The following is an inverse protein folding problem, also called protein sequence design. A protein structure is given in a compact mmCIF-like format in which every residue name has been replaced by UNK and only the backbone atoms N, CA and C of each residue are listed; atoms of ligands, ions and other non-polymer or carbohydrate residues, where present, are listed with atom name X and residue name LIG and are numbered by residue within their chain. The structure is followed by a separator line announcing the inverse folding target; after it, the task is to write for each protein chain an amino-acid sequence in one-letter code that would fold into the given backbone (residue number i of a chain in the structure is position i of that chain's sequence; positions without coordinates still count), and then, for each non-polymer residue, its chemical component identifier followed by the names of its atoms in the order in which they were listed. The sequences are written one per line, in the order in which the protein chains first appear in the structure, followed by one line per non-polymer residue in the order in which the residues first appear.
data_IF_206833875791
#
_entry.id   IF_206833875791
#
_cell.length_a   1.000
_cell.length_b   1.000
_cell.length_c   1.000
_cell.angle_alpha   90.00
_cell.angle_beta   90.00
_cell.angle_gamma   90.00
#
_symmetry.space_group_name_H-M   'P 1'
#
loop_
_entity.id
_entity.type
_entity.pdbx_description
1 polymer ?
#
# COMPACT_ATOMS: atom_id res chain seq x y z
N UNK A 1 -21.18 23.95 29.62
CA UNK A 1 -21.07 22.28 29.34
C UNK A 1 -22.01 21.61 30.68
N UNK A 2 -22.82 21.26 29.89
CA UNK A 2 -23.95 20.29 30.66
C UNK A 2 -23.38 19.25 31.48
N UNK A 3 -22.85 19.16 32.48
CA UNK A 3 -22.49 17.82 33.45
C UNK A 3 -23.56 17.66 33.76
N UNK A 4 -23.62 15.89 33.86
CA UNK A 4 -24.65 15.30 34.82
C UNK A 4 -25.04 15.37 35.50
N UNK A 5 -26.07 15.88 36.45
CA UNK A 5 -26.34 15.59 38.02
C UNK A 5 -25.61 14.06 38.68
N UNK A 6 -25.58 14.23 39.77
CA UNK A 6 -24.56 13.27 40.31
C UNK A 6 -25.27 11.43 39.95
N UNK A 7 -26.50 11.88 40.38
CA UNK A 7 -27.61 10.44 39.99
C UNK A 7 -26.97 10.14 38.96
N UNK A 8 -26.82 10.68 38.09
CA UNK A 8 -26.98 10.06 35.94
C UNK A 8 -25.64 10.11 35.73
N UNK A 9 -24.67 10.23 36.54
CA UNK A 9 -23.31 9.81 35.96
C UNK A 9 -22.61 8.57 35.35
N UNK A 10 -23.44 7.85 35.95
CA UNK A 10 -22.78 5.99 35.23
C UNK A 10 -24.03 6.17 34.08
N UNK A 11 -25.07 6.89 34.15
CA UNK A 11 -25.84 6.57 32.97
C UNK A 11 -25.22 7.46 31.50
N UNK A 12 -24.85 8.47 32.02
CA UNK A 12 -23.76 9.33 31.13
C UNK A 12 -22.53 8.98 30.14
N UNK A 13 -21.89 7.99 31.11
CA UNK A 13 -20.60 7.22 30.84
C UNK A 13 -20.93 6.11 30.14
N UNK A 14 -22.16 5.37 30.00
CA UNK A 14 -22.59 3.91 29.78
C UNK A 14 -23.13 4.66 28.39
N UNK A 15 -23.80 5.56 28.39
CA UNK A 15 -24.37 6.41 27.24
C UNK A 15 -22.73 6.61 26.00
N UNK A 16 -22.29 7.15 26.18
CA UNK A 16 -21.08 7.20 25.63
C UNK A 16 -20.07 6.37 25.37
N UNK A 17 -20.27 5.44 26.21
CA UNK A 17 -19.19 3.90 26.23
C UNK A 17 -20.00 3.39 24.57
N UNK A 18 -21.37 2.66 24.67
CA UNK A 18 -22.24 2.50 23.72
C UNK A 18 -22.13 3.47 22.43
N UNK A 19 -22.29 4.62 22.76
CA UNK A 19 -21.89 5.18 21.25
C UNK A 19 -20.71 5.27 20.51
N UNK A 20 -19.83 5.44 21.44
CA UNK A 20 -18.22 5.11 20.86
C UNK A 20 -18.52 4.05 20.78
N UNK A 21 -18.94 2.53 20.99
CA UNK A 21 -18.85 1.31 20.33
C UNK A 21 -19.96 1.35 18.78
N UNK A 22 -20.99 1.96 18.78
CA UNK A 22 -22.19 1.65 17.92
C UNK A 22 -21.27 2.60 16.41
N UNK A 23 -20.49 3.40 16.96
CA UNK A 23 -19.87 4.28 16.25
C UNK A 23 -18.60 3.64 15.48
N UNK A 24 -17.31 2.61 16.12
CA UNK A 24 -16.86 2.17 15.75
C UNK A 24 -17.57 0.77 14.66
N UNK A 25 -18.37 0.45 15.22
CA UNK A 25 -19.05 -0.49 14.42
C UNK A 25 -19.61 -0.57 13.08
N UNK A 26 -20.31 0.88 12.92
CA UNK A 26 -20.88 1.69 12.01
C UNK A 26 -19.65 2.08 11.02
N UNK A 27 -18.90 1.94 11.44
CA UNK A 27 -17.24 3.10 10.14
C UNK A 27 -16.59 1.98 10.32
N UNK A 28 -16.23 0.61 11.28
CA UNK A 28 -15.41 -0.27 10.45
C UNK A 28 -16.17 -1.52 9.36
N UNK A 29 -17.11 -1.45 10.03
CA UNK A 29 -17.96 -2.88 9.44
C UNK A 29 -19.69 -2.11 8.36
N UNK A 30 -20.34 -1.57 9.12
CA UNK A 30 -21.40 -0.99 7.92
C UNK A 30 -20.91 -0.37 6.67
N UNK A 31 -20.16 0.96 7.28
CA UNK A 31 -19.44 1.58 6.12
C UNK A 31 -19.16 1.22 4.90
N UNK A 32 -18.13 0.13 5.38
CA UNK A 32 -17.32 -0.33 3.84
C UNK A 32 -17.99 -1.62 3.44
N UNK A 33 -19.07 -1.94 3.70
CA UNK A 33 -20.41 -2.80 2.81
C UNK A 33 -21.22 -1.96 2.66
N UNK A 34 -21.73 -0.63 3.05
CA UNK A 34 -23.05 0.35 2.70
C UNK A 34 -22.41 1.42 1.67
N UNK A 35 -21.31 1.90 1.94
CA UNK A 35 -20.54 3.04 1.08
C UNK A 35 -19.38 2.31 0.05
N UNK A 36 -19.64 3.00 -1.29
CA UNK A 36 -18.28 2.26 -1.82
C UNK A 36 -16.96 3.26 -2.08
N UNK A 37 -16.88 4.15 -1.02
CA UNK A 37 -15.74 5.02 -0.98
C UNK A 37 -15.60 5.44 0.63
N UNK A 38 -14.91 6.22 0.98
CA UNK A 38 -14.39 6.71 2.52
C UNK A 38 -15.52 7.85 2.85
N UNK A 39 -16.44 7.74 2.62
CA UNK A 39 -17.64 9.04 2.70
C UNK A 39 -17.91 8.94 4.10
N UNK A 40 -17.54 8.23 5.17
CA UNK A 40 -18.02 8.63 6.54
C UNK A 40 -17.35 9.11 7.38
N UNK A 41 -16.30 9.81 6.96
CA UNK A 41 -16.13 11.03 7.63
C UNK A 41 -16.43 11.98 7.35
N UNK A 42 -17.10 12.68 6.30
CA UNK A 42 -17.83 13.54 5.68
C UNK A 42 -19.55 13.30 6.61
N UNK A 43 -19.86 12.42 6.67
CA UNK A 43 -21.22 12.19 7.08
C UNK A 43 -20.75 12.18 8.49
N UNK A 44 -20.00 11.41 9.22
CA UNK A 44 -19.78 11.33 10.71
C UNK A 44 -19.64 13.27 11.20
N UNK A 45 -19.39 13.91 10.57
CA UNK A 45 -19.10 15.66 10.93
C UNK A 45 -20.16 16.16 10.00
N UNK A 46 -20.95 15.68 9.62
CA UNK A 46 -22.28 16.51 9.23
C UNK A 46 -23.10 15.86 10.36
N UNK A 47 -23.12 14.27 10.67
CA UNK A 47 -24.33 14.28 11.80
C UNK A 47 -23.62 14.88 13.14
N UNK A 48 -22.49 14.97 13.22
CA UNK A 48 -22.12 15.82 14.38
C UNK A 48 -22.48 17.08 14.45
N UNK A 49 -22.40 18.21 13.36
CA UNK A 49 -23.10 19.41 13.11
C UNK A 49 -24.47 19.52 13.65
N UNK A 50 -25.02 18.34 12.71
CA UNK A 50 -27.11 18.39 12.76
C UNK A 50 -27.37 18.54 14.28
N UNK A 51 -26.50 17.43 15.19
CA UNK A 51 -26.57 17.27 16.29
C UNK A 51 -26.10 18.43 17.32
N UNK A 52 -25.19 19.00 16.80
CA UNK A 52 -24.81 20.50 17.94
C UNK A 52 -26.08 21.93 17.65
N UNK A 53 -26.14 21.43 16.22
CA UNK A 53 -27.40 22.27 15.94
C UNK A 53 -28.50 22.28 16.82
N UNK A 54 -29.21 20.71 16.71
CA UNK A 54 -30.46 20.59 17.63
C UNK A 54 -30.19 20.85 19.00
N UNK A 55 -29.10 20.61 19.14
CA UNK A 55 -29.31 20.56 20.78
C UNK A 55 -29.11 22.32 21.24
N UNK A 56 -28.44 23.02 20.79
CA UNK A 56 -28.71 24.44 20.77
C UNK A 56 -29.75 25.22 20.53
N UNK A 57 -30.59 24.58 19.33
CA UNK A 57 -32.04 25.10 18.99
C UNK A 57 -32.61 24.74 20.67
N UNK A 58 -32.71 23.58 21.37
CA UNK A 58 -33.31 23.23 22.45
C UNK A 58 -33.41 23.69 23.42
N UNK A 59 -31.59 24.33 23.65
CA UNK A 59 -31.53 24.20 25.00
C UNK A 59 -32.07 25.42 25.22
N UNK A 60 -32.47 25.92 26.31
CA UNK A 60 -33.07 27.27 27.14
C UNK A 60 -31.76 28.07 27.41
N UNK A 61 -30.76 27.93 27.32
CA UNK A 61 -29.75 28.69 27.67
C UNK A 61 -28.47 29.06 26.38
N UNK A 62 -29.46 28.09 25.30
CA UNK A 62 -28.35 28.98 23.94
C UNK A 62 -28.93 29.56 23.52
N UNK A 63 -28.00 30.60 22.90
CA UNK A 63 -28.30 31.68 21.78
C UNK A 63 -29.16 31.81 20.88
N UNK A 64 -29.34 30.66 20.46
CA UNK A 64 -29.99 30.12 19.19
C UNK A 64 -31.42 29.44 19.78
N UNK A 65 -31.84 29.44 21.11
CA UNK A 65 -32.87 28.73 21.92
C UNK A 65 -34.23 29.24 21.13
N UNK A 66 -34.86 28.31 20.70
CA UNK A 66 -36.15 29.30 20.24
C UNK A 66 -36.60 29.70 18.96
N UNK A 67 -35.48 30.17 18.17
CA UNK A 67 -35.51 30.84 16.76
C UNK A 67 -35.12 32.43 17.44
N UNK A 68 -34.32 32.72 18.55
CA UNK A 68 -34.50 33.89 19.17
C UNK A 68 -32.94 35.06 18.17
N UNK A 69 -32.03 33.90 17.89
CA UNK A 69 -31.31 34.55 16.88
C UNK A 69 -30.97 33.99 15.15
N UNK A 70 -32.23 34.46 14.60
CA UNK A 70 -32.28 34.79 13.06
C UNK A 70 -31.02 34.29 12.24
N UNK A 71 -30.16 35.18 12.60
CA UNK A 71 -28.58 35.54 11.62
C UNK A 71 -27.26 34.74 11.67
N UNK A 72 -27.66 34.18 13.42
CA UNK A 72 -26.89 32.82 13.73
C UNK A 72 -27.57 31.42 13.18
N UNK A 73 -28.55 31.34 13.35
CA UNK A 73 -29.19 29.96 12.87
C UNK A 73 -28.78 30.13 11.21
N UNK A 74 -28.80 31.32 10.54
CA UNK A 74 -28.58 31.54 8.80
C UNK A 74 -27.33 31.04 8.96
N UNK A 75 -26.30 31.36 9.36
CA UNK A 75 -24.74 31.42 9.26
C UNK A 75 -24.44 29.78 9.75
N UNK A 76 -24.85 29.09 10.53
CA UNK A 76 -25.14 27.72 10.86
C UNK A 76 -25.60 26.94 9.93
N UNK A 77 -26.75 27.55 9.19
CA UNK A 77 -27.53 26.44 8.19
C UNK A 77 -26.59 26.57 6.91
N UNK A 78 -26.76 27.69 6.24
CA UNK A 78 -24.99 28.36 5.58
C UNK A 78 -23.84 27.41 5.11
N UNK A 79 -23.61 27.36 6.80
CA UNK A 79 -22.21 26.50 6.56
C UNK A 79 -22.58 24.88 6.75
N UNK A 80 -23.52 24.46 7.42
CA UNK A 80 -23.92 23.02 7.14
C UNK A 80 -24.69 22.61 5.30
N UNK A 81 -24.93 23.81 4.72
CA UNK A 81 -24.88 23.53 3.26
C UNK A 81 -23.96 23.75 2.35
N UNK A 82 -22.62 24.82 2.76
CA UNK A 82 -21.67 24.91 1.93
C UNK A 82 -20.61 23.81 2.27
N UNK A 83 -20.91 22.48 3.31
CA UNK A 83 -20.12 21.50 3.75
C UNK A 83 -20.80 20.39 3.01
N UNK A 84 -22.70 19.99 2.59
CA UNK A 84 -23.28 19.47 1.91
C UNK A 84 -22.26 19.91 0.52
N UNK A 85 -22.18 21.01 -0.17
CA UNK A 85 -21.44 21.41 -1.26
C UNK A 85 -20.35 20.81 -1.21
N UNK A 86 -19.86 21.41 -0.51
CA UNK A 86 -18.08 20.84 -0.87
C UNK A 86 -18.24 18.94 -0.55
N UNK A 87 -18.83 18.25 -0.11
CA UNK A 87 -18.72 17.14 -0.36
C UNK A 87 -19.08 16.26 -1.51
N UNK A 88 -20.21 16.97 -1.50
CA UNK A 88 -20.79 16.45 -3.17
C UNK A 88 -20.10 16.86 -4.09
N UNK A 89 -18.98 17.93 -4.16
CA UNK A 89 -17.83 18.47 -5.28
C UNK A 89 -16.95 17.23 -5.28
N UNK A 90 -16.40 17.00 -3.81
CA UNK A 90 -15.73 15.77 -3.38
C UNK A 90 -16.34 14.83 -4.30
N UNK A 91 -17.33 13.74 -3.93
CA UNK A 91 -17.72 12.83 -4.59
C UNK A 91 -17.61 13.04 -6.27
N UNK A 92 -18.52 13.86 -6.61
CA UNK A 92 -18.23 14.29 -8.31
C UNK A 92 -16.58 14.46 -8.41
N UNK A 93 -15.83 15.09 -8.23
CA UNK A 93 -14.28 14.65 -8.64
C UNK A 93 -13.69 13.37 -8.47
N UNK A 94 -13.86 12.52 -7.30
CA UNK A 94 -13.84 11.41 -6.95
C UNK A 94 -14.31 10.24 -8.00
N UNK A 95 -15.68 10.49 -8.47
CA UNK A 95 -15.97 9.42 -9.11
C UNK A 95 -15.88 9.87 -10.63
N UNK A 96 -15.47 10.71 -11.42
CA UNK A 96 -15.29 11.09 -12.55
C UNK A 96 -14.26 10.71 -12.96
N UNK A 97 -13.03 11.08 -11.93
CA UNK A 97 -11.64 10.47 -12.36
C UNK A 97 -11.29 8.83 -11.77
N UNK A 98 -12.01 8.10 -11.34
CA UNK A 98 -11.74 6.45 -11.25
C UNK A 98 -12.85 6.32 -12.35
N UNK A 99 -12.02 4.72 -13.30
CA UNK A 99 -12.79 4.16 -13.93
C UNK A 99 -13.59 2.81 -12.96
N UNK A 100 -13.16 2.58 -12.39
CA UNK A 100 -13.67 1.89 -10.99
C UNK A 100 -13.15 2.29 -9.79
N UNK A 101 -13.85 2.27 -8.58
CA UNK A 101 -13.98 2.09 -7.01
C UNK A 101 -14.25 0.59 -6.57
N UNK A 102 -13.51 -0.15 -5.77
CA UNK A 102 -13.53 -1.00 -4.85
C UNK A 102 -13.11 -1.06 -3.57
N UNK A 103 -14.24 -0.94 -2.96
CA UNK A 103 -14.18 -0.93 -1.71
C UNK A 103 -14.29 -2.55 -0.79
N UNK A 104 -12.61 -2.88 0.37
CA UNK A 104 -13.22 -4.00 1.20
C UNK A 104 -12.90 -3.82 2.32
N UNK A 105 -12.50 -5.16 2.74
CA UNK A 105 -11.89 -5.21 4.63
C UNK A 105 -10.48 -4.47 4.34
N UNK A 106 -9.56 -4.81 3.13
CA UNK A 106 -8.52 -4.02 3.04
C UNK A 106 -8.21 -2.46 2.93
N UNK A 107 -9.44 -1.56 2.82
CA UNK A 107 -9.48 -0.67 1.92
C UNK A 107 -9.96 -0.23 0.84
N UNK A 108 -9.87 0.94 0.46
CA UNK A 108 -10.19 1.47 -1.17
C UNK A 108 -9.53 1.44 -2.04
N UNK A 109 -9.66 1.14 -3.02
CA UNK A 109 -8.39 0.72 -4.21
C UNK A 109 -9.99 1.83 -5.35
N UNK A 110 -8.33 2.49 -6.11
CA UNK A 110 -9.00 3.06 -7.29
C UNK A 110 -8.31 3.15 -8.90
N UNK A 111 -8.47 2.23 -9.42
CA UNK A 111 -8.46 2.69 -11.02
C UNK A 111 -8.55 4.12 -11.45
N UNK A 112 -7.48 4.69 -11.98
CA UNK A 112 -7.67 6.41 -12.62
C UNK A 112 -7.29 6.09 -13.66
N UNK A 113 -8.11 6.89 -14.40
CA UNK A 113 -7.11 7.08 -16.11
C UNK A 113 -6.78 8.65 -16.06
N UNK A 114 -5.53 8.59 -16.28
CA UNK A 114 -5.22 9.80 -16.77
C UNK A 114 -4.03 10.26 -17.82
N UNK A 115 -4.45 11.59 -18.41
CA UNK A 115 -4.36 12.13 -19.54
C UNK A 115 -4.93 11.36 -20.74
N UNK A 116 -5.70 10.66 -20.67
CA UNK A 116 -6.75 9.93 -21.89
C UNK A 116 -6.68 10.90 -23.38
N UNK A 117 -6.55 11.83 -22.99
CA UNK A 117 -6.51 12.94 -24.82
C UNK A 117 -5.09 12.57 -25.24
N UNK A 118 -3.70 12.66 -24.78
CA UNK A 118 -2.58 12.38 -24.34
C UNK A 118 -2.17 11.31 -25.08
N UNK A 119 -1.76 10.75 -26.45
CA UNK A 119 -1.54 9.27 -26.15
C UNK A 119 -0.27 8.66 -25.81
N UNK A 120 0.78 9.81 -25.62
CA UNK A 120 2.00 9.53 -25.11
C UNK A 120 2.12 9.64 -23.47
N UNK A 121 1.57 10.07 -22.83
CA UNK A 121 1.08 10.37 -21.37
C UNK A 121 -0.28 9.11 -20.93
N UNK A 122 -0.86 8.99 -22.24
CA UNK A 122 -2.05 8.04 -21.37
C UNK A 122 -1.53 7.06 -20.28
N UNK A 123 -2.15 6.63 -19.50
CA UNK A 123 -1.72 5.74 -18.15
C UNK A 123 -3.09 5.86 -17.71
N UNK A 124 -3.00 4.39 -17.22
CA UNK A 124 -3.94 4.00 -15.59
C UNK A 124 -3.14 4.18 -14.23
N UNK A 125 -3.56 4.19 -13.58
CA UNK A 125 -3.03 3.97 -12.25
C UNK A 125 -3.57 3.29 -11.17
N UNK A 126 -3.35 2.17 -10.33
CA UNK A 126 -3.74 1.97 -9.09
C UNK A 126 -3.62 2.71 -8.29
N UNK A 127 -4.61 2.96 -7.51
CA UNK A 127 -4.09 3.68 -6.15
C UNK A 127 -4.74 3.48 -4.80
N UNK A 128 -4.62 3.37 -3.60
CA UNK A 128 -5.40 3.40 -2.25
C UNK A 128 -5.08 4.70 -1.38
N UNK A 129 -5.88 5.43 -1.30
CA UNK A 129 -6.07 6.81 -0.58
C UNK A 129 -4.98 7.30 -1.49
N UNK A 130 -3.68 7.52 -1.00
CA UNK A 130 -2.44 8.76 -1.25
C UNK A 130 -1.20 7.66 -2.12
N UNK A 131 -1.52 6.01 -2.12
CA UNK A 131 -0.33 5.72 -2.39
C UNK A 131 -0.83 4.88 -3.39
N UNK A 132 -0.10 5.04 -4.70
CA UNK A 132 0.43 4.67 -5.71
C UNK A 132 0.94 3.12 -5.69
N UNK A 133 0.12 1.89 -5.97
CA UNK A 133 0.61 0.51 -6.27
C UNK A 133 0.70 0.11 -7.43
N UNK A 134 1.31 1.09 -8.22
CA UNK A 134 1.55 0.98 -9.64
C UNK A 134 1.04 1.68 -10.49
N UNK A 135 1.54 1.07 -12.13
CA UNK A 135 0.97 2.32 -13.17
C UNK A 135 0.87 1.60 -14.55
N UNK A 136 0.33 1.94 -15.51
CA UNK A 136 0.57 1.13 -16.70
C UNK A 136 0.67 2.34 -17.92
N UNK A 137 0.66 2.64 -19.03
CA UNK A 137 1.02 3.09 -20.47
C UNK A 137 0.42 2.47 -20.97
N UNK A 138 -1.25 3.21 -21.68
CA UNK A 138 -1.88 2.60 -22.37
C UNK A 138 -1.63 2.56 -23.85
N UNK A 139 -0.51 3.22 -24.53
CA UNK A 139 0.02 3.03 -25.12
C UNK A 139 0.89 1.75 -26.46
N UNK A 140 0.55 1.34 -27.21
CA UNK A 140 0.88 -0.21 -27.24
C UNK A 140 2.60 -0.07 -27.30
N UNK A 141 3.18 0.93 -27.63
CA UNK A 141 4.78 1.19 -27.57
C UNK A 141 5.47 1.08 -26.03
N UNK A 142 4.63 1.42 -25.57
CA UNK A 142 4.79 1.93 -23.52
C UNK A 142 4.24 0.85 -22.56
N UNK A 143 3.17 0.31 -23.12
CA UNK A 143 2.38 -0.70 -22.05
C UNK A 143 3.35 -1.54 -21.69
N UNK A 144 4.48 -1.93 -22.08
CA UNK A 144 4.68 -3.26 -22.13
C UNK A 144 6.22 -2.87 -20.97
N UNK A 145 6.47 -1.23 -20.63
CA UNK A 145 7.60 -0.42 -19.69
C UNK A 145 7.04 -0.64 -18.55
N UNK A 146 8.00 -1.80 -17.72
CA UNK A 146 7.56 -1.33 -16.33
C UNK A 146 7.92 0.17 -15.86
N UNK A 147 7.07 0.50 -14.89
CA UNK A 147 7.22 1.84 -14.83
C UNK A 147 7.18 2.19 -12.98
N UNK A 148 6.96 3.43 -12.42
CA UNK A 148 7.11 3.48 -10.63
C UNK A 148 8.64 3.02 -10.52
N UNK A 149 8.37 2.84 -9.57
CA UNK A 149 9.55 2.37 -8.34
C UNK A 149 9.78 0.89 -8.93
N UNK A 150 9.21 0.42 -10.15
CA UNK A 150 9.69 -1.17 -10.47
C UNK A 150 10.46 -0.66 -12.23
N UNK A 151 10.70 0.71 -12.57
CA UNK A 151 11.77 1.34 -13.43
C UNK A 151 12.87 -0.01 -14.00
N UNK A 152 13.34 -0.14 -15.01
CA UNK A 152 14.86 -0.63 -15.18
C UNK A 152 16.08 -0.36 -14.58
N UNK A 153 15.78 0.89 -14.40
CA UNK A 153 17.22 1.55 -13.28
C UNK A 153 16.98 0.92 -11.96
N UNK A 154 15.40 0.62 -11.09
CA UNK A 154 15.50 0.36 -10.00
C UNK A 154 15.93 -1.15 -9.25
N UNK A 155 16.22 -1.13 -8.07
CA UNK A 155 17.10 -2.51 -7.73
C UNK A 155 16.40 -3.60 -8.12
N UNK A 156 14.97 -3.90 -8.39
CA UNK A 156 14.39 -5.01 -8.58
C UNK A 156 14.50 -5.11 -10.19
N UNK A 157 14.70 -3.96 -11.14
CA UNK A 157 15.04 -3.84 -12.18
C UNK A 157 16.32 -4.50 -12.72
N UNK A 158 17.04 -3.53 -12.23
CA UNK A 158 18.22 -4.49 -12.14
C UNK A 158 18.38 -5.72 -12.26
N UNK A 159 18.40 -6.24 -11.34
CA UNK A 159 18.37 -8.06 -10.53
C UNK A 159 17.71 -8.54 -12.12
N UNK A 160 16.25 -8.22 -11.94
CA UNK A 160 15.57 -8.94 -12.77
C UNK A 160 16.11 -9.11 -14.07
N UNK A 161 16.38 -7.90 -14.97
CA UNK A 161 17.34 -7.96 -15.71
C UNK A 161 18.86 -8.31 -16.20
N UNK A 162 19.40 -8.61 -15.18
CA UNK A 162 20.65 -9.45 -15.06
C UNK A 162 20.37 -10.57 -14.87
N UNK A 163 19.67 -11.49 -14.09
CA UNK A 163 19.16 -12.90 -14.15
C UNK A 163 18.56 -13.23 -15.32
N UNK A 164 17.86 -12.34 -16.20
CA UNK A 164 17.08 -12.67 -17.52
C UNK A 164 18.20 -13.04 -18.67
N UNK A 165 19.47 -13.24 -18.38
CA UNK A 165 20.83 -13.71 -19.00
C UNK A 165 21.03 -15.04 -18.60
N UNK A 166 20.78 -15.15 -17.80
CA UNK A 166 21.33 -16.98 -16.90
C UNK A 166 20.20 -17.97 -17.59
N UNK A 167 19.19 -17.07 -18.53
CA UNK A 167 17.70 -18.11 -18.68
C UNK A 167 16.76 -18.07 -18.34
N UNK A 168 15.74 -18.73 -18.03
CA UNK A 168 14.58 -18.72 -17.28
C UNK A 168 14.31 -19.02 -15.87
N UNK A 169 13.75 -18.16 -15.06
CA UNK A 169 13.80 -17.57 -14.12
C UNK A 169 12.31 -18.08 -13.44
N UNK A 170 13.06 -18.21 -11.69
CA UNK A 170 11.42 -18.60 -11.06
C UNK A 170 11.16 -17.51 -9.99
N UNK A 171 10.45 -16.88 -10.29
CA UNK A 171 10.47 -15.52 -9.67
C UNK A 171 9.31 -15.20 -8.31
N UNK A 172 9.14 -14.50 -6.89
CA UNK A 172 8.42 -14.85 -6.24
C UNK A 172 8.75 -13.26 -5.66
N UNK A 173 7.12 -12.74 -5.90
CA UNK A 173 6.37 -11.52 -5.58
C UNK A 173 5.54 -11.09 -4.49
N UNK A 174 5.94 -11.20 -3.48
CA UNK A 174 5.34 -10.55 -1.91
C UNK A 174 4.56 -9.24 -2.41
N UNK A 175 3.20 -9.14 -2.81
CA UNK A 175 2.78 -7.72 -2.91
C UNK A 175 2.31 -7.68 -4.63
N UNK A 176 1.27 -7.97 -5.03
CA UNK A 176 1.14 -7.54 -6.52
C UNK A 176 0.56 -6.65 -7.56
N UNK A 177 0.09 -5.34 -6.50
CA UNK A 177 0.28 -4.07 -6.93
C UNK A 177 -0.97 -4.16 -8.73
N UNK A 178 -0.03 -3.54 -9.81
CA UNK A 178 -1.01 -3.59 -10.75
C UNK A 178 0.12 -4.90 -12.18
N UNK A 179 0.65 -5.62 -11.04
CA UNK A 179 1.41 -7.08 -11.34
C UNK A 179 2.77 -6.20 -12.75
N UNK A 180 3.12 -4.84 -12.33
CA UNK A 180 4.28 -4.71 -12.83
C UNK A 180 5.27 -5.29 -13.19
N UNK A 181 6.24 -5.93 -12.20
CA UNK A 181 6.88 -7.12 -12.33
C UNK A 181 7.03 -7.98 -13.37
N UNK A 182 5.57 -8.53 -13.60
CA UNK A 182 5.31 -9.38 -14.69
C UNK A 182 5.78 -8.85 -16.45
N UNK A 183 5.86 -7.05 -16.37
CA UNK A 183 6.37 -6.87 -17.67
C UNK A 183 8.13 -6.92 -17.75
N UNK A 184 8.76 -8.01 -16.86
CA UNK A 184 10.28 -8.54 -16.76
C UNK A 184 10.06 -9.93 -17.26
N UNK A 185 8.69 -11.08 -17.16
CA UNK A 185 9.09 -11.95 -17.85
C UNK A 185 8.54 -12.40 -18.85
N UNK A 186 9.83 -13.18 -19.15
CA UNK A 186 10.40 -13.85 -20.28
C UNK A 186 9.65 -15.50 -20.62
N UNK A 187 10.14 -15.77 -21.90
CA UNK A 187 9.73 -17.28 -22.32
C UNK A 187 9.91 -18.37 -20.98
N UNK A 188 9.83 -19.12 -20.51
CA UNK A 188 9.84 -20.32 -19.63
C UNK A 188 10.09 -19.46 -18.50
N UNK A 189 10.06 -18.37 -17.97
CA UNK A 189 9.93 -17.99 -16.73
C UNK A 189 8.61 -18.33 -15.72
N UNK A 190 8.86 -18.54 -14.84
CA UNK A 190 7.81 -18.84 -13.54
C UNK A 190 7.54 -17.89 -12.58
N UNK A 191 6.79 -17.05 -12.63
CA UNK A 191 6.47 -15.93 -11.69
C UNK A 191 5.34 -16.45 -10.94
N UNK A 192 5.54 -16.28 -8.93
CA UNK A 192 4.76 -17.07 -8.40
C UNK A 192 4.09 -15.51 -7.42
N UNK A 193 2.72 -15.24 -8.09
CA UNK A 193 2.50 -13.46 -6.91
C UNK A 193 2.04 -14.14 -5.97
N UNK A 194 2.07 -13.49 -4.85
CA UNK A 194 1.15 -13.54 -3.36
C UNK A 194 0.96 -12.19 -3.10
N UNK A 195 -0.42 -12.24 -2.95
CA UNK A 195 -1.47 -10.91 -3.08
C UNK A 195 -2.81 -10.94 -1.55
N UNK A 196 -2.92 -10.75 -1.06
CA UNK A 196 -3.74 -10.86 0.27
C UNK A 196 -5.03 -9.93 -0.23
N UNK A 197 -5.47 -9.16 -0.79
CA UNK A 197 -6.14 -8.49 -1.53
C UNK A 197 -6.77 -9.29 -2.28
N UNK A 198 -8.21 -9.64 -3.02
CA UNK A 198 -8.70 -10.60 -3.67
C UNK A 198 -9.01 -8.95 -5.15
N UNK A 199 -9.23 -8.02 -4.59
CA UNK A 199 -9.61 -7.05 -5.12
C UNK A 199 -8.29 -6.93 -6.34
N UNK A 200 -7.39 -6.68 -5.66
CA UNK A 200 -5.89 -6.36 -6.11
C UNK A 200 -5.90 -7.03 -7.36
N UNK A 201 -5.85 -8.32 -7.58
CA UNK A 201 -5.83 -9.43 -8.64
C UNK A 201 -6.80 -8.94 -9.71
N UNK A 202 -8.17 -9.43 -9.11
CA UNK A 202 -9.39 -8.64 -9.83
C UNK A 202 -8.83 -7.51 -11.13
N UNK A 203 -7.99 -6.45 -10.16
CA UNK A 203 -8.23 -4.73 -10.61
C UNK A 203 -7.12 -5.07 -11.67
N UNK A 204 -6.10 -5.77 -11.30
CA UNK A 204 -4.57 -5.99 -11.73
C UNK A 204 -4.76 -6.68 -13.56
N UNK A 205 -5.58 -7.91 -13.07
CA UNK A 205 -6.22 -8.65 -14.24
C UNK A 205 -7.15 -7.67 -15.27
N UNK A 206 -7.94 -7.47 -15.19
CA UNK A 206 -8.94 -6.42 -15.88
C UNK A 206 -8.97 -5.03 -16.43
N UNK A 207 -7.89 -4.80 -15.97
CA UNK A 207 -7.58 -2.97 -16.24
C UNK A 207 -6.05 -3.16 -16.40
N UNK A 208 -5.16 -3.91 -16.64
CA UNK A 208 -3.56 -3.68 -16.77
C UNK A 208 -3.16 -5.38 -17.59
N UNK A 209 -2.78 -5.02 -18.26
CA UNK A 209 -2.01 -5.89 -19.40
C UNK A 209 -0.89 -6.75 -19.14
N UNK A 210 -0.20 -6.15 -18.11
CA UNK A 210 0.75 -7.10 -17.59
C UNK A 210 1.09 -8.80 -17.33
N UNK A 211 -0.23 -9.26 -16.86
CA UNK A 211 0.37 -10.32 -16.77
C UNK A 211 -0.61 -11.11 -17.97
N UNK A 212 -1.34 -10.87 -19.08
CA UNK A 212 -1.54 -11.35 -19.98
C UNK A 212 -0.47 -10.77 -21.22
N UNK A 213 0.36 -9.94 -21.08
CA UNK A 213 1.50 -9.62 -21.76
C UNK A 213 2.48 -11.04 -21.64
N UNK A 214 2.83 -10.88 -20.28
CA UNK A 214 3.66 -12.03 -19.53
C UNK A 214 3.49 -13.40 -20.05
N UNK A 215 2.03 -13.97 -20.07
CA UNK A 215 1.63 -15.14 -20.30
C UNK A 215 1.66 -15.68 -21.94
N UNK A 216 1.40 -14.32 -22.97
CA UNK A 216 1.28 -14.43 -24.15
C UNK A 216 3.03 -14.56 -24.40
N UNK A 217 4.16 -13.55 -23.77
CA UNK A 217 5.68 -13.93 -24.14
C UNK A 217 5.95 -15.45 -23.77
N UNK A 218 4.79 -16.60 -23.07
CA UNK A 218 5.36 -17.89 -22.72
C UNK A 218 5.72 -18.21 -21.55
N UNK A 219 5.53 -17.22 -20.41
CA UNK A 219 5.80 -16.88 -18.80
C UNK A 219 4.88 -17.86 -18.43
N UNK A 220 4.79 -18.43 -17.37
CA UNK A 220 3.43 -19.52 -16.44
C UNK A 220 3.79 -18.14 -15.06
N UNK A 221 1.98 -17.71 -15.09
CA UNK A 221 2.37 -16.63 -13.98
C UNK A 221 0.77 -17.52 -13.20
N UNK A 222 1.12 -17.20 -11.96
CA UNK A 222 0.53 -18.41 -10.58
C UNK A 222 0.29 -17.15 -9.74
N UNK A 223 -0.95 -16.96 -9.34
CA UNK A 223 -1.37 -16.09 -8.29
C UNK A 223 -2.13 -16.81 -6.83
N UNK A 224 -1.43 -16.63 -5.83
CA UNK A 224 -2.18 -17.06 -4.65
C UNK A 224 -2.61 -16.00 -3.68
N UNK A 225 -3.90 -16.58 -3.27
CA UNK A 225 -4.50 -15.00 -2.49
C UNK A 225 -4.24 -16.10 -1.09
N UNK A 226 -4.03 -14.80 0.05
CA UNK A 226 -3.60 -14.65 1.37
C UNK A 226 -2.57 -13.92 1.46
N UNK A 227 -1.92 -13.94 2.98
CA UNK A 227 -0.83 -13.51 3.53
C UNK A 227 0.69 -14.60 2.77
N UNK A 228 1.33 -13.69 2.01
CA UNK A 228 2.64 -14.26 1.69
C UNK A 228 2.83 -15.30 2.40
N UNK A 229 3.33 -14.82 4.03
CA UNK A 229 4.11 -15.38 4.54
C UNK A 229 3.38 -16.99 5.09
N UNK A 230 2.49 -16.89 5.07
CA UNK A 230 1.56 -17.95 5.70
C UNK A 230 1.09 -18.53 4.72
N UNK A 231 0.81 -18.26 3.49
CA UNK A 231 1.28 -19.17 1.90
C UNK A 231 2.34 -19.81 2.02
N UNK A 232 3.34 -19.28 2.05
CA UNK A 232 5.06 -19.59 1.73
C UNK A 232 4.74 -21.03 2.88
N UNK A 233 4.80 -20.90 4.27
CA UNK A 233 5.08 -21.44 5.05
C UNK A 233 4.73 -23.01 4.89
N UNK A 234 3.20 -22.92 4.09
CA UNK A 234 2.74 -24.46 4.08
C UNK A 234 3.49 -24.51 2.74
N UNK A 235 4.15 -23.99 1.59
CA UNK A 235 5.12 -24.50 -0.06
C UNK A 235 6.29 -25.50 0.64
N UNK A 236 6.27 -25.83 -0.09
CA UNK A 236 8.23 -26.60 -0.20
C UNK A 236 8.56 -25.76 -0.50
N UNK A 237 10.14 -25.76 -0.75
CA UNK A 237 10.73 -24.67 -1.14
C UNK A 237 10.57 -24.44 -2.54
N UNK A 238 10.37 -23.29 -3.16
CA UNK A 238 9.72 -22.73 -4.47
C UNK A 238 11.36 -22.76 -5.30
N UNK A 239 12.50 -22.46 -4.82
CA UNK A 239 13.84 -22.02 -5.54
C UNK A 239 13.46 -20.80 -6.45
N UNK A 240 13.68 -19.78 -5.57
CA UNK A 240 13.20 -18.68 -6.31
C UNK A 240 14.82 -18.24 -6.71
N UNK A 241 14.90 -17.85 -8.03
CA UNK A 241 15.95 -16.94 -8.50
C UNK A 241 15.69 -15.20 -7.67
N UNK A 242 14.73 -14.67 -7.41
CA UNK A 242 14.50 -13.50 -7.23
C UNK A 242 13.35 -13.92 -6.28
N UNK A 243 13.28 -13.64 -5.04
CA UNK A 243 11.96 -13.23 -4.20
C UNK A 243 11.91 -12.02 -3.64
N UNK A 244 10.47 -10.86 -4.26
CA UNK A 244 10.79 -9.58 -4.17
C UNK A 244 9.54 -9.21 -2.61
N UNK A 245 10.00 -8.95 -2.01
CA UNK A 245 8.99 -8.12 -0.82
C UNK A 245 8.53 -6.45 -1.26
N UNK A 246 7.27 -6.22 -1.25
CA UNK A 246 6.80 -5.65 -2.23
C UNK A 246 5.44 -5.35 -1.51
N UNK A 247 4.62 -5.71 -0.29
CA UNK A 247 3.79 -5.52 0.12
C UNK A 247 3.54 -4.12 1.14
N UNK A 248 2.66 -3.47 0.39
CA UNK A 248 2.19 -1.99 1.21
C UNK A 248 0.66 -2.19 1.58
N UNK A 249 0.27 -1.77 2.76
CA UNK A 249 -1.03 -1.65 2.97
C UNK A 249 -0.68 0.04 3.35
N UNK A 250 -1.09 1.01 2.56
CA UNK A 250 -1.36 2.51 2.72
C UNK A 250 0.17 2.53 2.62
N UNK A 251 0.64 3.46 3.41
CA UNK A 251 2.04 4.16 3.75
C UNK A 251 3.01 2.88 4.80
N UNK A 252 2.16 2.12 5.17
CA UNK A 252 2.72 0.59 6.29
C UNK A 252 3.02 -0.58 5.60
N UNK A 253 4.44 -1.31 5.87
CA UNK A 253 5.03 -2.30 5.21
C UNK A 253 4.62 -3.25 6.61
N UNK A 254 3.99 -4.19 6.30
CA UNK A 254 2.85 -5.52 7.52
C UNK A 254 4.57 -5.64 7.90
N UNK A 255 5.05 -5.64 9.41
CA UNK A 255 5.98 -5.66 9.96
C UNK A 255 6.43 -7.04 10.21
N UNK A 256 5.20 -8.31 10.15
CA UNK A 256 5.64 -9.26 10.34
C UNK A 256 6.11 -9.94 9.10
N UNK A 257 6.10 -9.22 7.86
CA UNK A 257 7.00 -9.88 6.26
C UNK A 257 8.28 -9.17 6.42
N UNK A 258 9.04 -8.83 7.50
CA UNK A 258 10.33 -7.96 7.44
C UNK A 258 11.02 -8.44 8.58
N UNK A 259 10.07 -9.52 9.63
CA UNK A 259 11.09 -9.81 11.17
C UNK A 259 12.26 -11.05 10.55
N UNK A 260 12.77 -10.94 11.80
CA UNK A 260 14.27 -11.88 11.69
C UNK A 260 13.73 -13.97 10.93
N UNK A 261 12.22 -14.24 11.30
CA UNK A 261 11.97 -15.53 11.40
C UNK A 261 11.02 -15.35 9.86
N UNK A 262 10.52 -14.57 9.48
CA UNK A 262 10.01 -13.75 7.72
C UNK A 262 11.33 -14.36 6.86
N UNK A 263 12.42 -14.02 7.04
CA UNK A 263 13.29 -13.86 6.54
C UNK A 263 14.33 -15.45 6.49
N UNK A 264 14.50 -15.93 7.55
CA UNK A 264 14.46 -17.83 7.71
C UNK A 264 13.36 -18.08 6.68
N UNK A 265 12.17 -17.89 6.21
CA UNK A 265 11.65 -18.65 5.65
C UNK A 265 11.84 -18.05 4.42
N UNK A 266 11.96 -16.87 3.72
CA UNK A 266 12.31 -16.47 2.27
C UNK A 266 13.62 -17.36 1.71
N UNK A 267 14.80 -17.31 3.17
CA UNK A 267 15.76 -18.03 2.72
C UNK A 267 15.81 -19.44 2.13
N UNK A 268 14.69 -20.08 2.76
CA UNK A 268 14.53 -21.67 2.77
C UNK A 268 13.63 -22.03 1.21
N UNK A 269 13.42 -20.49 0.83
CA UNK A 269 12.69 -20.84 -1.18
C UNK A 269 13.37 -20.38 -1.54
N UNK A 270 14.65 -19.24 -1.77
CA UNK A 270 15.55 -19.15 -2.62
C UNK A 270 16.65 -20.19 -3.40
N UNK A 271 16.59 -20.33 -4.23
CA UNK A 271 17.90 -20.85 -5.34
C UNK A 271 18.97 -20.81 -4.52
N UNK A 272 19.24 -21.84 -4.57
CA UNK A 272 21.26 -21.92 -4.00
C UNK A 272 22.18 -21.92 -5.47
N UNK A 273 23.30 -21.17 -5.11
CA UNK A 273 23.91 -20.04 -4.19
C UNK A 273 23.37 -18.83 -4.43
N UNK A 274 22.88 -18.46 -5.77
CA UNK A 274 22.88 -17.07 -6.20
C UNK A 274 21.35 -16.68 -6.01
N UNK A 275 20.25 -17.12 -5.72
CA UNK A 275 19.08 -16.07 -5.02
C UNK A 275 19.22 -14.74 -4.16
N UNK A 276 18.25 -14.23 -4.59
CA UNK A 276 18.11 -12.52 -4.29
C UNK A 276 16.81 -12.47 -3.65
N UNK A 277 16.81 -11.70 -2.72
CA UNK A 277 15.57 -11.40 -1.81
C UNK A 277 16.07 -9.91 -2.33
N UNK A 278 14.82 -9.13 -2.71
CA UNK A 278 14.26 -7.76 -3.23
C UNK A 278 13.42 -6.84 -2.60
N UNK A 279 14.20 -6.46 -1.55
CA UNK A 279 12.73 -5.80 -0.62
C UNK A 279 12.73 -4.37 -0.77
N UNK A 280 11.42 -3.38 -0.87
CA UNK A 280 11.14 -2.20 -1.21
C UNK A 280 11.10 -1.70 -0.37
N UNK A 281 11.79 -0.61 0.08
CA UNK A 281 12.09 -0.36 1.63
C UNK A 281 11.71 1.22 1.16
N UNK A 282 11.10 1.79 0.07
CA UNK A 282 10.83 3.46 -0.25
C UNK A 282 9.70 3.96 1.00
N UNK A 283 9.98 4.95 1.63
CA UNK A 283 9.28 5.36 2.60
C UNK A 283 9.17 6.71 3.37
N UNK A 284 8.46 7.53 3.52
CA UNK A 284 8.38 9.04 3.81
C UNK A 284 8.56 9.36 5.21
N UNK A 285 8.22 8.60 6.16
CA UNK A 285 8.41 8.40 7.31
C UNK A 285 8.86 7.63 7.81
N UNK A 286 9.27 6.02 7.33
CA UNK A 286 10.27 5.20 8.24
C UNK A 286 11.56 4.77 7.50
N UNK A 287 12.37 4.82 8.19
CA UNK A 287 13.55 3.87 7.42
C UNK A 287 13.94 2.58 7.72
N UNK A 288 12.70 2.10 6.75
CA UNK A 288 13.02 0.58 6.59
C UNK A 288 14.34 -0.16 6.28
N UNK A 289 15.30 0.94 5.50
CA UNK A 289 16.54 0.11 5.26
C UNK A 289 17.48 -0.40 6.29
N UNK A 290 16.99 0.35 7.35
CA UNK A 290 18.07 -0.34 8.47
C UNK A 290 17.16 -1.45 9.27
N UNK A 291 16.18 -1.67 9.03
CA UNK A 291 15.22 -3.07 9.19
C UNK A 291 16.00 -4.45 8.70
N UNK A 292 16.02 -3.79 7.30
CA UNK A 292 16.34 -4.59 6.60
C UNK A 292 17.65 -5.14 6.41
N UNK A 293 18.61 -4.12 6.50
CA UNK A 293 20.01 -4.32 6.93
C UNK A 293 20.46 -5.02 8.06
N UNK A 294 19.63 -4.62 9.71
CA UNK A 294 20.04 -5.76 10.71
C UNK A 294 19.27 -7.22 10.45
N UNK A 295 18.47 -7.41 9.85
CA UNK A 295 17.70 -8.89 9.33
C UNK A 295 19.07 -9.30 8.81
N UNK A 296 19.61 -8.41 7.77
CA UNK A 296 20.82 -9.27 6.74
C UNK A 296 22.18 -10.05 7.36
N UNK A 297 22.31 -8.69 8.35
CA UNK A 297 23.25 -9.18 9.61
C UNK A 297 23.06 -10.39 10.33
N UNK A 298 21.67 -11.03 11.04
CA UNK A 298 21.51 -11.60 11.34
C UNK A 298 21.92 -13.03 10.66
N UNK A 299 21.25 -12.78 9.13
CA UNK A 299 21.68 -14.25 8.63
C UNK A 299 22.74 -14.23 7.62
N UNK A 300 24.21 -13.48 7.89
CA UNK A 300 25.01 -13.64 7.36
C UNK A 300 24.87 -13.58 5.88
N UNK A 301 23.99 -11.99 5.49
CA UNK A 301 24.07 -12.04 3.84
C UNK A 301 24.38 -10.68 3.54
N UNK A 302 25.18 -10.39 2.37
CA UNK A 302 25.63 -9.56 1.95
C UNK A 302 24.37 -8.40 1.55
N UNK A 303 24.17 -7.28 1.77
CA UNK A 303 23.60 -6.30 1.48
C UNK A 303 23.90 -4.81 0.94
N UNK A 304 23.07 -4.59 -0.42
CA UNK A 304 22.86 -3.65 -1.27
C UNK A 304 22.05 -3.02 -1.48
N UNK A 305 22.01 -1.39 -1.16
CA UNK A 305 20.75 -0.18 -1.41
C UNK A 305 21.02 0.00 -2.75
N UNK A 306 19.77 0.29 -3.70
CA UNK A 306 20.07 1.02 -4.99
C UNK A 306 18.44 1.68 -4.65
N UNK A 307 18.72 3.58 -5.02
CA UNK A 307 18.84 4.67 -5.24
C UNK A 307 18.43 4.93 -6.61
N UNK A 308 16.82 4.95 -6.98
CA UNK A 308 16.40 5.29 -8.56
C UNK A 308 15.88 6.37 -8.17
N UNK A 309 15.96 7.72 -9.03
CA UNK A 309 14.92 8.68 -8.89
C UNK A 309 14.32 8.62 -10.34
N UNK A 310 13.09 9.39 -10.71
CA UNK A 310 12.30 9.05 -11.55
C UNK A 310 13.37 10.04 -12.82
N UNK A 311 13.13 8.79 -14.33
CA UNK A 311 14.56 9.43 -15.27
C UNK A 311 13.60 9.95 -16.55
N UNK A 312 12.52 11.11 -16.10
CA UNK A 312 11.80 11.92 -16.57
C UNK A 312 10.81 11.93 -16.99
N UNK A 313 10.56 10.08 -16.64
CA UNK A 313 8.92 9.93 -17.05
C UNK A 313 7.71 10.21 -16.68
N UNK A 314 6.70 11.03 -16.66
CA UNK A 314 5.36 10.68 -16.06
C UNK A 314 4.93 10.50 -14.98
N UNK A 315 5.16 8.98 -14.94
CA UNK A 315 5.12 7.72 -14.18
C UNK A 315 6.17 7.69 -13.51
N UNK A 316 7.30 8.17 -13.54
CA UNK A 316 8.92 7.57 -12.30
C UNK A 316 7.53 8.13 -10.90
N UNK A 317 9.23 7.23 -10.33
CA UNK A 317 8.74 7.46 -8.70
C UNK A 317 10.49 7.04 -8.21
N UNK A 318 10.78 8.29 -6.94
CA UNK A 318 12.01 7.87 -5.96
C UNK A 318 11.54 6.26 -5.72
N UNK A 319 12.81 5.56 -5.94
CA UNK A 319 12.38 4.49 -5.46
C UNK A 319 13.57 4.14 -4.61
N UNK A 320 14.04 3.35 -3.71
CA UNK A 320 14.93 2.88 -2.33
C UNK A 320 14.91 0.87 -2.61
N UNK A 321 15.06 0.55 -2.84
CA UNK A 321 15.39 -1.18 -2.98
C UNK A 321 16.91 -1.69 -2.36
N UNK A 322 16.40 -2.62 -1.17
CA UNK A 322 17.59 -3.15 -1.05
C UNK A 322 17.71 -4.94 -1.01
N UNK A 323 18.67 -4.80 -1.73
CA UNK A 323 18.88 -5.96 -2.42
C UNK A 323 19.86 -7.09 -1.58
N UNK A 324 19.51 -8.03 -0.97
CA UNK A 324 19.97 -9.13 -0.69
C UNK A 324 20.14 -10.51 -0.86
N UNK A 325 21.57 -10.96 -0.39
CA UNK A 325 22.07 -12.62 -1.55
C UNK A 325 23.13 -13.56 -0.33
N UNK A 326 23.32 -14.35 -0.44
CA UNK A 326 24.50 -14.83 0.75
C UNK A 326 25.94 -14.71 0.32
N UNK A 327 26.06 -14.18 1.82
CA UNK A 327 27.43 -13.68 1.55
C UNK A 327 28.62 -13.98 0.23
N UNK A 328 29.31 -13.08 -0.49
CA UNK A 328 30.40 -12.67 -1.18
C UNK A 328 29.70 -13.75 -2.60
N UNK A 329 28.12 -13.56 -2.63
CA UNK A 329 27.27 -14.08 -4.03
C UNK A 329 27.72 -12.43 -5.20
N UNK A 330 27.91 -12.79 -6.47
CA UNK A 330 28.81 -11.81 -7.66
C UNK A 330 27.62 -11.14 -8.21
N UNK A 331 26.21 -11.72 -7.54
CA UNK A 331 24.89 -11.42 -7.71
C UNK A 331 24.39 -9.68 -8.02
N UNK A 332 24.88 -9.37 -6.12
CA UNK A 332 25.17 -8.19 -5.88
C UNK A 332 26.35 -7.31 -6.58
N UNK A 333 26.96 -7.51 -7.37
CA UNK A 333 27.82 -6.63 -8.16
C UNK A 333 27.33 -5.82 -9.10
N UNK A 334 26.15 -4.68 -8.79
CA UNK A 334 25.79 -3.75 -9.39
C UNK A 334 26.61 -2.60 -9.47
N UNK A 335 26.59 -1.72 -10.43
CA UNK A 335 27.32 -0.81 -10.68
C UNK A 335 26.96 0.41 -9.39
N UNK A 336 25.61 0.83 -9.94
CA UNK A 336 25.57 1.83 -8.94
C UNK A 336 24.33 1.04 -7.61
N UNK A 337 24.97 0.05 -7.18
CA UNK A 337 24.59 0.23 -5.94
C UNK A 337 25.51 0.38 -5.01
N UNK A 338 24.75 0.71 -3.50
CA UNK A 338 25.52 1.21 -2.14
C UNK A 338 25.67 0.20 -1.39
N UNK A 339 26.84 -0.60 -1.24
CA UNK A 339 26.86 -1.61 -0.02
C UNK A 339 26.60 -1.03 1.16
N UNK A 340 25.41 -1.67 1.71
CA UNK A 340 25.50 -1.53 3.03
C UNK A 340 26.59 -1.90 4.25
N UNK A 341 26.74 -1.09 5.36
CA UNK A 341 27.88 -1.52 6.36
C UNK A 341 27.47 -2.70 6.82
N UNK A 342 28.50 -3.49 7.43
CA UNK A 342 27.88 -4.66 8.64
C UNK A 342 27.86 -4.54 9.95
N UNK A 343 27.77 -3.31 10.36
CA UNK A 343 27.05 -2.79 12.01
C UNK A 343 26.60 -2.13 11.26
N UNK A 344 25.14 -2.08 11.79
CA UNK A 344 23.71 -0.76 12.07
C UNK A 344 23.97 0.06 13.02
N UNK A 345 24.02 1.25 13.10
CA UNK A 345 24.39 2.33 13.91
C UNK A 345 23.11 2.29 14.64
N UNK A 346 23.18 1.92 15.80
CA UNK A 346 22.00 2.01 17.10
C UNK A 346 21.33 0.55 17.34
N UNK A 347 21.19 0.65 18.84
CA UNK A 347 20.10 -0.56 19.05
C UNK A 347 18.54 -0.52 18.56
N UNK A 348 17.92 -1.76 18.82
CA UNK A 348 16.32 -1.51 18.87
C UNK A 348 16.15 -1.62 17.02
N UNK A 349 16.51 -1.50 16.00
CA UNK A 349 15.90 -2.08 14.70
C UNK A 349 15.83 -3.20 14.23
N UNK A 350 15.77 -4.34 14.71
CA UNK A 350 16.15 -5.96 14.52
C UNK A 350 14.84 -6.30 15.39
N UNK A 351 13.87 -6.88 14.24
CA UNK A 351 12.61 -6.99 14.08
C UNK A 351 12.20 -8.34 14.16
N UNK A 352 11.73 -8.89 15.15
CA UNK A 352 11.26 -10.34 15.63
C UNK A 352 9.77 -10.19 15.53
N UNK A 353 9.40 -11.59 15.62
CA UNK A 353 7.55 -11.99 15.42
C UNK A 353 7.26 -11.58 17.09
N UNK A 354 8.37 -11.11 17.80
CA UNK A 354 7.61 -11.08 19.18
C UNK A 354 7.86 -9.49 19.63
N UNK A 355 8.83 -8.69 19.08
CA UNK A 355 9.25 -7.71 19.31
C UNK A 355 9.43 -6.98 17.75
N UNK A 356 8.71 -5.81 17.58
CA UNK A 356 9.16 -4.87 16.88
C UNK A 356 8.63 -3.40 16.73
N UNK A 357 9.13 -2.33 16.50
CA UNK A 357 9.01 -0.61 16.84
C UNK A 357 9.06 -0.11 15.66
N UNK A 358 7.94 0.66 15.38
CA UNK A 358 8.18 1.62 14.19
C UNK A 358 8.51 2.88 14.77
N UNK A 359 8.93 3.31 15.94
CA UNK A 359 9.42 4.30 17.01
C UNK A 359 10.96 4.65 16.62
N UNK A 360 11.57 3.52 16.65
CA UNK A 360 13.07 3.37 16.24
C UNK A 360 13.47 3.48 14.73
N UNK A 361 12.82 3.61 13.74
CA UNK A 361 12.84 3.61 12.60
C UNK A 361 12.38 4.68 11.73
N UNK A 362 11.40 6.12 13.13
CA UNK A 362 11.30 7.24 12.60
C UNK A 362 12.13 7.89 11.42
N UNK A 363 11.86 8.76 10.80
CA UNK A 363 13.18 9.31 10.08
C UNK A 363 13.11 10.90 11.00
#
# INVERSE_FOLDING_TARGET
GVKPPPARITSYYLALAAGGALGGVLSAVAAPLALGDNYELHLSIAAAWILVLAVMITDPHSRLYDGRNMPRLAAYLGLLFAMGVSMGVYVYHTRSEALVIDRNFYGTLKVREIDAAQPQLHHRMLVSGRVIHGAQFQSPSLRRIASQYYSPASGVGLILTSQAAAGPRRVGVVGLGTATLAAYAERGDVYRLYEINPAVVRLADRYFTFLADARQRGASIECFLGDARLVLERQTPQQFDVLTIDAFTGDAVPAHLLTVEAFALYLNHLAAPDGVIAVHVSNIHLDLTRVVQAVAQQHDLDAVSVESSPDGSPVGSLAVWVLLARRGSAVLAIPTAKRLADSVPGDGVLWTDDVHSLVDVLR
#
